data_IF_574874442044
#
_entry.id   IF_574874442044
#
_cell.length_a   1.000
_cell.length_b   1.000
_cell.length_c   1.000
_cell.angle_alpha   90.00
_cell.angle_beta   90.00
_cell.angle_gamma   90.00
#
_symmetry.space_group_name_H-M   'P 1'
#
loop_
_entity.id
_entity.type
_entity.pdbx_description
1 polymer ?
#
# COMPACT_ATOMS: atom_id res chain seq x y z
N UNK A 1 -35.45 -15.61 1.54
CA UNK A 1 -34.31 -14.27 2.19
C UNK A 1 -33.87 -14.01 1.14
N UNK A 2 -33.59 -12.95 0.39
CA UNK A 2 -32.70 -12.09 -0.17
C UNK A 2 -31.15 -12.07 0.33
N UNK A 3 -30.45 -12.86 0.73
CA UNK A 3 -29.20 -12.60 1.23
C UNK A 3 -28.51 -11.21 0.39
N UNK A 4 -28.07 -10.61 2.31
CA UNK A 4 -27.42 -8.90 1.64
C UNK A 4 -26.18 -9.02 0.78
N UNK A 5 -26.17 -8.43 -0.36
CA UNK A 5 -25.12 -8.62 -0.86
C UNK A 5 -23.96 -7.30 -0.96
N UNK A 6 -23.13 -7.89 -0.71
CA UNK A 6 -21.46 -6.98 -0.48
C UNK A 6 -20.75 -6.96 -1.53
N UNK A 7 -20.43 -5.69 -2.32
CA UNK A 7 -19.50 -6.22 -3.28
C UNK A 7 -17.87 -5.39 -2.91
N UNK A 8 -16.62 -5.70 -2.65
CA UNK A 8 -16.11 -4.85 -2.57
C UNK A 8 -14.78 -4.70 -3.38
N UNK A 9 -14.67 -4.00 -3.73
CA UNK A 9 -13.87 -3.37 -4.88
C UNK A 9 -12.52 -3.38 -4.51
N UNK A 10 -11.19 -3.49 -5.28
CA UNK A 10 -10.14 -3.66 -4.81
C UNK A 10 -8.91 -3.40 -6.27
N UNK A 11 -7.64 -3.24 -6.01
CA UNK A 11 -6.68 -2.93 -6.98
C UNK A 11 -6.35 -4.53 -7.10
N UNK A 12 -6.08 -4.88 -8.02
CA UNK A 12 -5.59 -6.39 -9.18
C UNK A 12 -6.09 -6.71 -9.98
N UNK A 13 -5.68 -7.63 -10.68
CA UNK A 13 -5.67 -8.13 -12.01
C UNK A 13 -5.26 -10.03 -11.89
N UNK A 14 -6.05 -10.59 -12.92
CA UNK A 14 -5.74 -11.72 -13.03
C UNK A 14 -6.18 -12.76 -11.63
N UNK A 15 -7.29 -12.50 -11.23
CA UNK A 15 -7.99 -13.12 -9.74
C UNK A 15 -7.19 -12.31 -8.07
N UNK A 16 -5.90 -12.07 -8.65
CA UNK A 16 -5.10 -11.57 -7.36
C UNK A 16 -5.28 -10.36 -7.09
N UNK A 17 -4.78 -9.92 -6.12
CA UNK A 17 -4.93 -8.19 -4.88
C UNK A 17 -3.17 -8.03 -5.70
N UNK A 18 -3.23 -6.67 -6.21
CA UNK A 18 -2.24 -6.13 -6.29
C UNK A 18 -1.26 -5.57 -5.11
N UNK A 19 0.02 -6.08 -5.77
CA UNK A 19 0.83 -5.22 -4.64
C UNK A 19 1.25 -3.42 -4.21
N UNK A 20 0.81 -3.05 -5.35
CA UNK A 20 -0.01 -1.41 -5.00
C UNK A 20 -0.34 -1.10 -4.14
N UNK A 21 -1.23 -1.90 -3.67
CA UNK A 21 -2.01 -1.55 -2.32
C UNK A 21 -2.61 -2.70 -1.52
N UNK A 22 -1.54 -2.54 0.00
CA UNK A 22 -1.08 -3.36 0.74
C UNK A 22 -2.87 -3.78 1.62
N UNK A 23 -3.56 -3.05 1.64
CA UNK A 23 -4.85 -3.18 2.10
C UNK A 23 -5.41 -3.83 1.09
N UNK A 24 -6.15 -3.75 -0.26
CA UNK A 24 -6.31 -4.56 -0.97
C UNK A 24 -6.25 -6.30 -0.55
N UNK A 25 -4.63 -6.69 -0.32
CA UNK A 25 -3.65 -7.74 -0.25
C UNK A 25 -4.18 -8.26 1.51
N UNK A 26 -4.08 -8.08 2.33
CA UNK A 26 -4.69 -7.67 3.59
C UNK A 26 -6.13 -8.30 3.63
N UNK A 27 -6.99 -7.28 2.67
CA UNK A 27 -8.57 -7.34 2.41
C UNK A 27 -9.01 -9.05 1.81
N UNK A 28 -8.33 -9.47 0.79
CA UNK A 28 -8.26 -10.55 -0.08
C UNK A 28 -7.68 -11.77 0.84
N UNK A 29 -6.93 -11.34 1.89
CA UNK A 29 -6.74 -12.33 2.75
C UNK A 29 -7.64 -13.07 4.33
N UNK A 30 -7.90 -11.82 4.43
CA UNK A 30 -9.04 -11.66 5.54
C UNK A 30 -10.76 -12.31 4.86
N UNK A 31 -11.06 -12.32 3.57
CA UNK A 31 -12.08 -12.70 2.85
C UNK A 31 -11.87 -14.02 3.03
N UNK A 32 -10.66 -14.47 1.93
CA UNK A 32 -10.82 -15.34 1.82
C UNK A 32 -10.18 -16.76 2.86
N UNK A 33 -9.30 -16.28 3.92
CA UNK A 33 -8.50 -17.23 4.87
C UNK A 33 -9.81 -17.28 6.01
N UNK A 34 -10.47 -16.14 6.55
CA UNK A 34 -11.11 -15.71 7.41
C UNK A 34 -12.61 -15.35 7.62
N UNK A 35 -12.77 -15.03 7.58
CA UNK A 35 -14.17 -13.87 7.12
C UNK A 35 -15.36 -15.33 7.30
N UNK A 36 -15.40 -16.09 5.93
CA UNK A 36 -16.15 -17.68 5.86
C UNK A 36 -15.90 -18.64 6.59
N UNK A 37 -15.04 -18.42 7.45
CA UNK A 37 -14.60 -19.64 8.23
C UNK A 37 -15.03 -19.77 9.67
N UNK A 38 -15.85 -18.03 9.63
CA UNK A 38 -16.51 -17.60 10.77
C UNK A 38 -18.30 -17.90 10.70
N UNK A 39 -18.31 -18.56 9.88
CA UNK A 39 -19.88 -19.36 9.58
C UNK A 39 -20.61 -17.94 9.64
N UNK A 40 -20.74 -16.74 9.39
CA UNK A 40 -21.67 -15.34 9.18
C UNK A 40 -22.59 -15.46 8.54
N UNK A 41 -23.59 -16.45 8.55
CA UNK A 41 -24.85 -16.68 7.56
C UNK A 41 -25.59 -15.28 7.43
N UNK A 42 -25.55 -14.72 6.15
CA UNK A 42 -26.17 -13.69 5.75
C UNK A 42 -26.21 -12.69 4.64
N UNK A 43 -24.50 -12.53 4.90
CA UNK A 43 -23.71 -11.63 3.59
C UNK A 43 -23.04 -12.25 3.03
N UNK A 44 -23.50 -12.24 1.50
CA UNK A 44 -22.83 -12.75 0.58
C UNK A 44 -22.05 -12.18 0.35
N UNK A 45 -20.49 -12.10 0.20
CA UNK A 45 -19.50 -11.13 -0.28
C UNK A 45 -19.24 -11.29 -2.07
N UNK A 46 -18.93 -10.75 -2.52
CA UNK A 46 -18.18 -10.41 -3.78
C UNK A 46 -16.85 -9.82 -3.75
N UNK A 47 -16.03 -10.33 -4.57
CA UNK A 47 -15.07 -9.39 -5.16
C UNK A 47 -14.64 -9.07 -6.28
N UNK A 48 -14.51 -7.58 -6.56
CA UNK A 48 -14.39 -7.17 -7.86
C UNK A 48 -13.26 -6.69 -7.79
N UNK A 49 -12.41 -6.63 -8.97
CA UNK A 49 -10.56 -5.85 -9.43
C UNK A 49 -11.01 -4.99 -10.11
N UNK A 50 -11.57 -3.65 -9.79
CA UNK A 50 -12.09 -2.90 -10.57
C UNK A 50 -11.33 -1.81 -11.34
N UNK A 51 -10.31 -1.54 -9.99
CA UNK A 51 -8.86 -0.76 -10.10
C UNK A 51 -9.57 0.93 -10.60
N UNK A 52 -10.82 0.86 -9.90
CA UNK A 52 -11.10 2.50 -10.29
C UNK A 52 -11.56 3.34 -8.74
N UNK A 53 -11.28 3.81 -8.30
CA UNK A 53 -11.13 5.30 -7.87
C UNK A 53 -12.36 5.73 -7.50
N UNK A 54 -12.86 6.02 -8.59
CA UNK A 54 -13.74 7.05 -8.78
C UNK A 54 -15.25 6.39 -8.28
N UNK A 55 -15.11 5.33 -7.82
CA UNK A 55 -16.08 4.63 -7.04
C UNK A 55 -16.42 5.02 -5.74
N UNK A 56 -14.97 5.05 -5.17
CA UNK A 56 -15.37 6.11 -3.67
C UNK A 56 -15.29 7.10 -3.53
N UNK A 57 -16.00 7.11 -2.85
CA UNK A 57 -16.08 8.74 -2.30
C UNK A 57 -14.78 9.12 -1.97
N UNK A 58 -13.83 8.82 -0.93
CA UNK A 58 -12.62 9.14 -1.14
C UNK A 58 -11.31 8.83 -2.21
N UNK A 59 -11.90 8.34 -2.87
CA UNK A 59 -11.06 8.13 -4.23
C UNK A 59 -9.66 7.05 -3.67
N UNK A 60 -10.30 6.56 -2.64
CA UNK A 60 -9.11 5.48 -2.06
C UNK A 60 -9.60 4.07 -2.71
N UNK A 61 -9.30 2.90 -2.68
CA UNK A 61 -9.38 1.31 -3.11
C UNK A 61 -8.40 0.62 -1.76
N UNK A 62 -8.99 -0.04 -0.41
CA UNK A 62 -10.14 -1.35 -1.02
C UNK A 62 -11.55 -0.22 -0.76
N UNK A 63 -12.67 -0.51 -1.60
CA UNK A 63 -14.25 0.10 -1.29
C UNK A 63 -14.96 -1.14 -1.02
N UNK A 64 -16.04 -1.50 0.14
CA UNK A 64 -17.17 -2.06 0.31
C UNK A 64 -18.43 -1.38 -0.52
N UNK A 65 -19.00 -2.28 -0.96
CA UNK A 65 -20.69 -1.11 -1.04
C UNK A 65 -21.44 -2.14 -1.27
N UNK A 66 -22.47 -1.96 -0.25
CA UNK A 66 -23.88 -2.75 0.56
C UNK A 66 -24.87 -2.10 0.29
N UNK A 67 -25.70 -2.50 -0.48
CA UNK A 67 -26.39 -1.19 -0.96
C UNK A 67 -26.34 0.23 -1.58
N UNK A 68 -26.59 1.15 -0.76
CA UNK A 68 -25.98 2.70 -0.90
C UNK A 68 -25.04 2.95 -0.13
N UNK A 69 -24.66 1.72 0.86
CA UNK A 69 -23.50 2.18 2.04
C UNK A 69 -22.33 1.61 0.74
N UNK A 70 -21.66 3.06 1.47
CA UNK A 70 -19.82 3.26 0.55
C UNK A 70 -19.05 3.19 2.00
N UNK A 71 -17.88 1.95 2.15
CA UNK A 71 -17.27 2.20 3.00
C UNK A 71 -15.61 1.84 2.72
N UNK A 72 -14.82 2.75 2.76
CA UNK A 72 -13.78 3.05 2.26
C UNK A 72 -12.28 2.09 3.23
N UNK A 73 -11.48 2.02 2.90
CA UNK A 73 -10.16 1.47 3.60
C UNK A 73 -10.41 0.12 4.34
N UNK A 74 -8.91 -0.60 4.48
CA UNK A 74 -9.41 -1.97 5.10
C UNK A 74 -9.90 -1.97 6.74
N UNK A 75 -9.73 -1.55 7.15
CA UNK A 75 -9.65 -0.93 8.72
C UNK A 75 -11.22 -0.91 8.79
N UNK A 76 -11.70 0.20 8.26
CA UNK A 76 -12.99 0.61 8.28
C UNK A 76 -14.36 -0.72 7.90
N UNK A 77 -13.85 -1.23 6.60
CA UNK A 77 -14.17 -2.62 6.49
C UNK A 77 -14.12 -3.48 6.89
N UNK A 78 -12.98 -3.97 7.63
CA UNK A 78 -13.10 -5.14 8.67
C UNK A 78 -13.87 -4.75 9.53
N UNK A 79 -13.83 -3.38 10.64
CA UNK A 79 -14.39 -3.32 11.71
C UNK A 79 -16.12 -3.23 11.06
N UNK A 80 -16.42 -3.01 9.86
CA UNK A 80 -17.69 -3.07 9.29
C UNK A 80 -18.49 -4.81 9.80
N UNK A 81 -17.59 -5.39 9.11
CA UNK A 81 -17.91 -6.63 8.36
C UNK A 81 -17.55 -7.81 10.04
N UNK A 82 -16.84 -7.12 10.96
CA UNK A 82 -17.01 -7.60 11.87
C UNK A 82 -17.56 -6.85 13.12
N UNK A 83 -18.70 -5.92 13.13
CA UNK A 83 -19.13 -5.11 14.14
C UNK A 83 -20.90 -5.82 14.26
N UNK A 84 -21.32 -7.09 14.34
CA UNK A 84 -22.19 -8.13 15.17
C UNK A 84 -21.69 -8.76 16.02
N UNK A 85 -20.10 -8.57 16.47
CA UNK A 85 -19.35 -9.31 17.41
C UNK A 85 -19.41 -8.46 18.80
N UNK A 86 -20.35 -8.45 19.41
CA UNK A 86 -20.16 -7.87 20.55
C UNK A 86 -19.29 -8.65 21.49
N UNK A 87 -17.98 -8.02 21.89
CA UNK A 87 -16.88 -8.15 22.45
C UNK A 87 -16.28 -7.45 22.82
N UNK A 88 -16.68 -6.46 24.23
CA UNK A 88 -16.88 -6.37 24.84
C UNK A 88 -15.42 -6.58 25.74
N UNK A 89 -14.18 -6.90 25.24
CA UNK A 89 -13.10 -7.18 26.10
C UNK A 89 -11.91 -6.10 26.24
N UNK A 90 -11.50 -5.98 26.96
CA UNK A 90 -10.27 -4.98 26.58
C UNK A 90 -8.69 -5.49 25.64
N UNK A 91 -8.81 -6.27 24.95
CA UNK A 91 -8.04 -7.29 23.72
C UNK A 91 -8.65 -6.43 22.63
N UNK A 92 -9.71 -6.32 22.16
CA UNK A 92 -10.38 -5.68 21.06
C UNK A 92 -9.70 -4.23 21.06
N UNK A 93 -9.76 -3.29 21.99
CA UNK A 93 -8.89 -2.34 22.15
C UNK A 93 -7.44 -2.34 21.93
N UNK A 94 -6.78 -3.43 22.22
CA UNK A 94 -4.93 -3.40 21.55
C UNK A 94 -5.21 -3.77 20.49
N UNK A 95 -6.00 -4.49 20.06
CA UNK A 95 -6.18 -4.98 18.65
C UNK A 95 -6.19 -3.93 17.61
N UNK A 96 -7.60 -3.22 17.81
CA UNK A 96 -8.01 -2.09 16.91
C UNK A 96 -6.74 -0.79 17.32
N UNK A 97 -6.02 -0.74 18.60
CA UNK A 97 -4.83 0.22 18.19
C UNK A 97 -3.68 -0.12 17.60
N UNK A 98 -3.61 -2.01 16.98
CA UNK A 98 -2.40 -2.51 16.52
C UNK A 98 -2.73 -2.15 14.93
N UNK A 99 -4.11 -2.27 14.71
CA UNK A 99 -4.78 -2.15 13.43
C UNK A 99 -4.40 -0.84 13.17
N UNK A 100 -5.15 0.16 13.83
CA UNK A 100 -4.32 1.55 13.66
C UNK A 100 -3.15 1.97 13.60
N UNK A 101 -2.44 1.48 14.44
CA UNK A 101 -1.30 1.77 14.25
C UNK A 101 0.01 1.20 12.56
N UNK A 102 -0.71 -0.09 12.95
CA UNK A 102 -0.36 -0.51 11.81
C UNK A 102 -0.86 0.30 9.72
N UNK A 103 -2.30 0.56 9.63
CA UNK A 103 -2.79 1.29 9.31
C UNK A 103 -2.28 2.76 8.60
N UNK A 104 -1.70 3.06 9.46
CA UNK A 104 -1.06 4.67 9.57
C UNK A 104 0.14 4.76 9.73
N UNK A 105 1.33 3.75 10.43
CA UNK A 105 2.64 3.95 10.65
C UNK A 105 2.86 2.97 9.72
N UNK A 106 3.04 1.55 9.90
CA UNK A 106 3.70 0.85 8.88
C UNK A 106 3.26 0.52 7.43
N UNK A 107 1.80 0.85 7.42
CA UNK A 107 1.66 1.45 5.67
C UNK A 107 2.34 2.68 5.53
N UNK A 108 2.78 3.12 5.74
CA UNK A 108 3.51 4.70 5.78
C UNK A 108 4.86 4.16 5.12
N UNK A 109 5.38 3.09 6.07
CA UNK A 109 6.80 3.05 5.57
C UNK A 109 6.70 2.07 3.93
N UNK A 110 5.74 1.53 3.81
CA UNK A 110 5.25 0.69 2.63
C UNK A 110 5.37 1.37 1.74
N UNK A 111 4.30 3.12 1.43
CA UNK A 111 4.02 4.11 0.68
C UNK A 111 5.40 4.72 -0.16
N UNK A 112 6.68 4.76 1.33
CA UNK A 112 7.99 4.92 0.79
C UNK A 112 8.49 4.05 -0.21
N UNK A 113 8.61 2.58 0.07
CA UNK A 113 8.92 2.08 -0.66
C UNK A 113 8.58 1.74 -1.99
N UNK A 114 7.30 1.74 -2.20
CA UNK A 114 6.45 1.60 -3.59
C UNK A 114 6.96 2.95 -4.15
N UNK A 115 6.76 4.31 -3.46
CA UNK A 115 6.40 5.34 -4.14
C UNK A 115 7.68 5.97 -4.19
N UNK A 116 8.57 6.31 -3.02
CA UNK A 116 9.71 6.79 -3.20
C UNK A 116 10.90 6.64 -3.07
N UNK A 117 11.17 5.17 -2.86
CA UNK A 117 11.98 4.39 -3.51
C UNK A 117 12.56 4.27 -4.73
N UNK A 118 13.23 5.24 -6.11
CA UNK A 118 13.55 4.88 -7.30
C UNK A 118 13.67 4.14 -7.66
N UNK A 119 14.57 3.35 -6.97
CA UNK A 119 14.49 1.47 -7.75
C UNK A 119 13.11 0.97 -8.13
N UNK A 120 12.30 1.19 -7.22
CA UNK A 120 11.43 0.41 -7.07
C UNK A 120 9.73 1.17 -7.55
N UNK A 121 10.08 2.64 -7.71
CA UNK A 121 8.88 3.28 -8.57
C UNK A 121 9.26 3.16 -9.93
N UNK A 122 10.20 3.09 -10.68
CA UNK A 122 10.64 3.19 -12.22
C UNK A 122 10.55 2.01 -12.30
N UNK A 123 10.88 0.81 -12.04
CA UNK A 123 11.01 -0.97 -12.29
C UNK A 123 9.92 -1.62 -11.96
N UNK A 124 9.17 -1.34 -10.85
CA UNK A 124 7.60 -2.06 -10.77
C UNK A 124 6.83 -1.21 -10.85
N UNK A 125 6.35 -0.20 -9.62
CA UNK A 125 5.04 0.87 -9.30
C UNK A 125 4.33 1.30 -10.51
N UNK A 126 5.11 1.96 -11.44
CA UNK A 126 5.04 2.82 -12.75
C UNK A 126 4.25 1.99 -13.61
N UNK A 127 5.11 0.85 -13.97
CA UNK A 127 4.90 -0.43 -14.68
C UNK A 127 3.34 -1.03 -14.81
N UNK A 128 2.90 -1.32 -12.96
CA UNK A 128 2.02 -1.61 -12.86
C UNK A 128 0.88 -1.68 -12.48
N UNK A 129 0.72 0.35 -12.86
CA UNK A 129 -0.50 1.32 -12.74
C UNK A 129 -0.60 1.05 -14.35
N UNK A 130 -0.01 1.25 -15.21
CA UNK A 130 -0.29 0.77 -16.95
C UNK A 130 -0.87 -0.44 -17.03
N UNK A 131 -0.79 -1.43 -16.28
CA UNK A 131 -1.48 -2.73 -16.14
C UNK A 131 -2.35 -2.46 -15.78
N UNK A 132 -2.90 -1.67 -14.69
CA UNK A 132 -4.31 -1.68 -13.96
C UNK A 132 -5.34 -0.91 -14.63
N UNK A 133 -4.53 0.43 -15.04
CA UNK A 133 -5.73 1.35 -15.33
C UNK A 133 -5.80 1.20 -16.70
N UNK A 134 -6.98 2.02 -17.24
CA UNK A 134 -6.94 2.11 -18.82
C UNK A 134 -6.10 3.23 -19.53
N UNK A 135 -5.97 3.81 -20.49
CA UNK A 135 -5.50 4.80 -21.00
C UNK A 135 -6.32 6.01 -21.46
N UNK A 136 -5.97 7.27 -20.70
CA UNK A 136 -4.75 7.80 -20.54
C UNK A 136 -4.57 8.36 -19.02
N UNK A 137 -5.20 7.39 -18.31
CA UNK A 137 -4.99 7.66 -16.97
C UNK A 137 -3.86 6.54 -16.14
N UNK A 138 -2.75 6.15 -17.09
CA UNK A 138 -1.79 5.71 -16.73
C UNK A 138 -0.79 6.39 -16.02
N UNK A 139 -0.69 7.76 -15.84
CA UNK A 139 0.60 8.62 -16.10
C UNK A 139 0.41 9.22 -14.84
N UNK A 140 -1.06 9.76 -14.36
CA UNK A 140 -1.48 11.12 -13.55
C UNK A 140 -1.50 10.21 -12.49
N UNK A 141 -2.35 9.05 -12.05
CA UNK A 141 -2.57 8.63 -10.46
C UNK A 141 -0.75 7.77 -9.85
N UNK A 142 0.06 7.40 -10.50
CA UNK A 142 1.30 7.17 -10.01
C UNK A 142 1.60 8.25 -9.59
N UNK A 143 1.38 9.57 -10.61
CA UNK A 143 2.34 10.92 -9.87
C UNK A 143 1.62 11.02 -8.65
N UNK A 144 0.25 11.27 -8.57
CA UNK A 144 -0.55 11.72 -7.33
C UNK A 144 0.34 10.74 -6.34
N UNK A 145 -0.37 9.46 -6.16
CA UNK A 145 0.25 8.52 -5.12
C UNK A 145 1.65 9.03 -4.62
N UNK A 146 2.83 9.08 -5.59
CA UNK A 146 3.95 9.59 -4.81
C UNK A 146 3.75 11.06 -4.45
N UNK A 147 3.20 11.59 -4.99
CA UNK A 147 3.02 13.04 -3.87
C UNK A 147 2.48 13.04 -2.76
N UNK A 148 1.49 12.17 -2.71
CA UNK A 148 0.68 11.49 -1.35
C UNK A 148 1.94 11.17 -0.42
N UNK A 149 2.68 10.03 -0.87
CA UNK A 149 3.56 9.12 -0.12
C UNK A 149 4.67 10.34 0.26
N UNK A 150 4.96 11.36 -0.67
CA UNK A 150 6.50 12.16 0.14
C UNK A 150 5.83 13.09 0.76
N UNK A 151 4.18 13.45 0.95
CA UNK A 151 3.73 14.20 1.82
C UNK A 151 3.58 13.48 3.25
N UNK A 152 3.08 11.68 3.31
CA UNK A 152 2.93 11.20 4.16
C UNK A 152 4.58 11.08 5.14
N UNK A 153 5.61 11.06 3.87
CA UNK A 153 6.65 10.36 4.71
C UNK A 153 7.57 11.84 5.06
N UNK A 154 7.12 12.76 4.71
CA UNK A 154 8.05 14.41 5.41
C UNK A 154 8.53 14.23 6.85
N UNK A 155 7.65 13.82 7.60
CA UNK A 155 8.06 14.07 8.79
C UNK A 155 9.14 12.68 9.07
N UNK A 156 8.81 11.58 8.61
CA UNK A 156 9.85 10.13 9.20
C UNK A 156 11.10 10.27 8.50
N UNK A 157 11.67 10.90 7.53
CA UNK A 157 13.16 10.74 6.84
C UNK A 157 13.57 12.27 7.11
N UNK A 158 13.14 13.01 7.81
CA UNK A 158 13.54 14.50 7.92
C UNK A 158 13.16 15.34 6.29
N UNK A 159 13.48 16.42 6.33
CA UNK A 159 13.07 17.34 5.14
C UNK A 159 13.75 16.99 4.47
N UNK A 160 12.84 15.78 3.17
CA UNK A 160 13.36 15.24 2.16
C UNK A 160 12.91 16.68 1.11
N UNK A 161 14.78 17.08 1.08
CA UNK A 161 14.88 17.38 0.07
C UNK A 161 14.59 16.48 -1.72
N UNK A 162 13.74 16.55 -1.93
CA UNK A 162 13.53 15.83 -3.30
C UNK A 162 13.59 16.56 -4.16
N UNK A 163 15.26 17.17 -4.61
CA UNK A 163 15.72 17.78 -5.88
C UNK A 163 15.23 17.85 -7.21
N UNK A 164 13.78 17.28 -7.24
CA UNK A 164 13.06 17.05 -8.54
C UNK A 164 11.93 18.08 -8.78
N UNK A 165 11.79 19.04 -7.96
CA UNK A 165 11.96 20.34 -8.04
C UNK A 165 12.42 21.37 -7.67
N UNK A 166 13.76 21.66 -8.58
CA UNK A 166 13.84 22.95 -9.14
C UNK A 166 15.07 22.94 -10.06
N UNK A 167 14.17 22.93 -11.10
CA UNK A 167 15.50 23.56 -12.08
C UNK A 167 16.03 25.01 -11.13
N UNK A 168 17.37 25.13 -11.00
CA UNK A 168 17.74 26.53 -10.27
C UNK A 168 17.04 27.13 -11.52
N UNK A 169 16.47 28.31 -10.51
CA UNK A 169 15.96 30.05 -11.46
C UNK A 169 16.96 30.36 -10.71
N UNK A 170 17.49 30.15 -9.33
CA UNK A 170 18.83 31.08 -8.80
C UNK A 170 19.77 30.96 -9.51
N UNK A 171 20.91 30.10 -10.45
CA UNK A 171 22.28 30.25 -11.01
C UNK A 171 22.68 30.23 -12.23
N UNK A 172 21.32 30.80 -13.12
CA UNK A 172 21.63 31.11 -14.80
C UNK A 172 23.22 32.24 -15.13
N UNK A 173 23.20 33.10 -13.99
CA UNK A 173 24.02 33.70 -14.16
C UNK A 173 25.82 33.36 -14.06
N UNK A 174 26.33 32.23 -13.35
CA UNK A 174 27.35 31.31 -13.31
C UNK A 174 27.18 29.94 -14.24
N UNK A 175 26.31 29.73 -14.65
CA UNK A 175 26.08 28.29 -15.49
C UNK A 175 26.51 28.73 -16.99
N UNK A 176 26.01 30.34 -17.62
CA UNK A 176 26.34 30.29 -18.42
C UNK A 176 28.15 30.62 -19.38
N UNK A 177 29.03 30.77 -18.14
CA UNK A 177 30.39 30.53 -18.53
C UNK A 177 31.21 29.81 -18.27
N UNK A 178 30.46 28.78 -17.81
CA UNK A 178 30.85 27.09 -17.31
C UNK A 178 30.40 25.68 -18.00
N UNK A 179 29.39 26.59 -19.37
CA UNK A 179 28.98 25.68 -20.28
C UNK A 179 29.60 24.98 -21.32
N UNK A 180 30.72 25.69 -21.75
CA UNK A 180 31.50 25.65 -23.29
C UNK A 180 32.38 24.32 -22.72
N UNK A 181 32.85 23.83 -21.38
CA UNK A 181 33.70 22.54 -21.60
C UNK A 181 32.54 21.27 -21.14
N UNK A 182 32.72 20.12 -22.24
CA UNK A 182 32.33 18.74 -22.44
C UNK A 182 32.65 18.23 -20.77
N UNK A 183 33.88 18.53 -20.75
CA UNK A 183 34.37 17.57 -19.03
C UNK A 183 34.06 18.30 -18.11
N UNK A 184 33.52 19.74 -18.06
CA UNK A 184 32.56 19.85 -16.84
C UNK A 184 31.00 19.45 -17.11
N UNK A 185 30.96 19.59 -17.99
CA UNK A 185 29.06 18.92 -18.04
C UNK A 185 29.13 17.40 -17.24
N UNK A 186 30.05 16.89 -17.66
CA UNK A 186 30.46 15.21 -17.25
C UNK A 186 30.74 15.11 -15.64
N UNK A 187 31.78 16.00 -15.26
CA UNK A 187 32.01 15.70 -14.12
C UNK A 187 30.77 16.67 -12.86
N UNK A 188 30.37 17.89 -13.16
CA UNK A 188 28.68 18.13 -13.01
C UNK A 188 28.09 17.07 -12.52
N UNK A 189 27.45 16.29 -13.78
CA UNK A 189 26.39 15.19 -13.93
C UNK A 189 26.74 14.05 -12.43
N UNK A 190 28.52 13.56 -12.93
CA UNK A 190 29.19 12.82 -12.13
C UNK A 190 28.78 13.03 -10.43
N UNK A 191 29.05 14.48 -10.37
CA UNK A 191 28.79 15.11 -8.70
C UNK A 191 27.21 14.97 -7.98
N UNK A 192 26.67 15.47 -9.32
CA UNK A 192 25.17 15.05 -8.98
C UNK A 192 24.10 13.92 -8.76
N UNK A 193 25.01 13.01 -9.44
CA UNK A 193 24.61 11.64 -9.57
C UNK A 193 25.46 11.08 -7.79
N UNK A 194 26.68 11.61 -7.82
CA UNK A 194 27.02 10.62 -6.30
C UNK A 194 26.44 11.47 -4.86
N UNK A 195 25.77 13.53 -5.13
CA UNK A 195 25.33 13.89 -4.01
C UNK A 195 23.89 12.73 -3.67
N UNK A 196 23.35 12.17 -5.08
CA UNK A 196 21.84 11.63 -5.29
C UNK A 196 22.13 10.29 -4.36
N UNK A 197 22.77 9.52 -4.61
CA UNK A 197 23.24 8.08 -4.15
C UNK A 197 23.25 8.16 -2.85
N UNK A 198 24.40 9.29 -2.33
CA UNK A 198 24.30 9.17 -0.65
C UNK A 198 23.49 9.81 -0.04
N UNK A 199 22.59 10.75 -0.76
CA UNK A 199 21.34 11.01 -0.42
C UNK A 199 20.05 9.79 0.07
N UNK A 200 19.87 9.03 -1.22
CA UNK A 200 19.51 7.75 -0.70
C UNK A 200 19.94 6.70 -0.09
N UNK A 201 20.97 6.62 -0.18
CA UNK A 201 21.27 5.75 1.03
C UNK A 201 21.04 6.17 2.37
N UNK A 202 21.26 7.59 2.65
CA UNK A 202 20.66 7.95 3.85
C UNK A 202 19.27 7.08 4.29
N UNK A 203 18.48 8.00 3.19
CA UNK A 203 17.17 7.68 3.26
C UNK A 203 16.67 6.47 3.84
N UNK A 204 17.85 5.34 2.71
CA UNK A 204 17.58 4.05 2.94
C UNK A 204 17.83 3.67 4.82
N UNK A 205 18.73 4.36 5.14
CA UNK A 205 19.41 3.50 6.68
C UNK A 205 18.11 3.87 7.18
N UNK A 206 17.56 5.67 7.17
CA UNK A 206 16.81 5.78 8.24
C UNK A 206 15.43 5.32 8.11
N UNK A 207 14.96 4.88 6.63
CA UNK A 207 14.04 3.52 6.63
C UNK A 207 13.83 2.98 7.39
N UNK A 208 15.22 1.87 6.92
CA UNK A 208 15.60 0.70 7.16
C UNK A 208 15.52 0.97 8.92
N UNK A 209 16.11 1.73 10.24
CA UNK A 209 16.12 2.03 11.04
C UNK A 209 14.61 2.32 11.53
N UNK A 210 13.49 2.87 10.95
CA UNK A 210 12.19 2.84 11.43
C UNK A 210 11.17 1.81 11.26
N UNK A 211 11.65 0.94 10.21
CA UNK A 211 10.82 -0.59 10.38
C UNK A 211 11.16 -1.34 11.01
N UNK A 212 12.14 -1.54 11.75
CA UNK A 212 12.65 -2.22 12.74
C UNK A 212 11.96 -1.69 14.16
N UNK A 213 12.24 -0.71 14.25
CA UNK A 213 11.56 0.11 15.92
C UNK A 213 10.31 0.10 15.28
N UNK A 214 9.22 -0.10 14.34
CA UNK A 214 7.85 -0.28 14.26
C UNK A 214 7.65 -1.56 14.21
N UNK A 215 8.75 -2.91 13.93
CA UNK A 215 7.80 -4.00 13.75
C UNK A 215 8.26 -4.51 15.36
N UNK A 216 8.91 -3.60 15.92
CA UNK A 216 9.32 -4.53 17.46
C UNK A 216 8.25 -4.03 17.98
N UNK A 217 7.92 -2.23 17.98
CA UNK A 217 7.00 -2.10 18.89
C UNK A 217 5.72 -2.75 18.76
N UNK A 218 5.59 -3.14 17.39
CA UNK A 218 4.04 -4.01 16.94
C UNK A 218 4.25 -5.61 17.80
N UNK A 219 5.72 -6.25 17.94
CA UNK A 219 5.45 -7.54 17.83
C UNK A 219 5.04 -7.36 19.58
N UNK A 220 5.57 -6.23 20.31
CA UNK A 220 6.11 -6.25 22.03
C UNK A 220 4.44 -5.93 22.41
N UNK A 221 3.54 -5.40 21.55
CA UNK A 221 2.28 -4.84 21.63
C UNK A 221 1.39 -6.07 21.54
N UNK A 222 1.74 -7.29 20.07
CA UNK A 222 1.02 -8.34 19.83
C UNK A 222 1.10 -9.30 20.62
N UNK A 223 2.16 -9.25 21.57
CA UNK A 223 2.74 -10.64 22.27
C UNK A 223 1.75 -10.18 23.97
N UNK A 224 1.83 -8.91 24.04
CA UNK A 224 0.69 -8.61 25.17
C UNK A 224 -1.03 -8.78 25.21
N UNK A 225 -1.16 -8.43 23.80
CA UNK A 225 -2.66 -9.08 23.48
C UNK A 225 -3.00 -10.53 23.96
N UNK A 226 -1.56 -11.59 24.35
CA UNK A 226 -2.39 -13.10 24.52
C UNK A 226 -2.83 -13.66 24.08
N UNK A 227 -3.37 -13.11 22.50
CA UNK A 227 -4.09 -13.89 21.92
C UNK A 227 -3.52 -15.11 20.75
N UNK A 228 -3.48 -16.33 20.66
CA UNK A 228 -2.61 -16.94 19.78
C UNK A 228 -3.45 -17.12 18.13
N UNK A 229 -4.67 -16.43 18.41
CA UNK A 229 -5.46 -16.38 16.65
C UNK A 229 -5.12 -15.33 15.90
N UNK A 230 -4.92 -15.74 14.69
CA UNK A 230 -4.72 -14.40 13.92
C UNK A 230 -5.69 -13.48 14.17
N UNK A 231 -5.44 -12.10 13.95
CA UNK A 231 -5.73 -11.24 14.18
C UNK A 231 -6.25 -10.27 12.80
N UNK A 232 -7.26 -9.42 12.56
CA UNK A 232 -7.13 -8.43 11.58
C UNK A 232 -5.57 -7.81 11.10
N UNK A 233 -5.34 -7.27 12.10
CA UNK A 233 -3.80 -6.48 12.48
C UNK A 233 -3.09 -7.37 12.30
N UNK A 234 -2.98 -8.36 12.42
CA UNK A 234 -1.77 -9.11 11.81
C UNK A 234 -1.94 -9.64 10.58
N UNK A 235 -2.99 -9.67 9.50
CA UNK A 235 -3.21 -9.68 7.94
C UNK A 235 -2.82 -8.40 7.32
N UNK A 236 -2.91 -7.49 7.76
CA UNK A 236 -2.57 -6.27 7.77
C UNK A 236 -1.02 -6.10 7.97
N UNK A 237 -0.21 -6.12 8.81
CA UNK A 237 0.74 -6.33 9.04
C UNK A 237 1.47 -7.31 7.96
N UNK A 238 1.26 -8.31 8.00
CA UNK A 238 1.58 -9.11 7.29
C UNK A 238 1.59 -8.75 5.34
N UNK A 239 0.87 -7.97 5.25
CA UNK A 239 0.01 -7.51 3.77
C UNK A 239 1.59 -6.73 3.43
N UNK A 240 1.57 -5.33 4.44
CA UNK A 240 2.92 -4.88 4.66
C UNK A 240 4.00 -5.40 4.11
N UNK A 241 4.65 -5.79 4.94
CA UNK A 241 5.78 -6.69 4.92
C UNK A 241 5.66 -7.71 3.38
N UNK A 242 5.05 -8.26 2.97
CA UNK A 242 4.73 -9.14 2.13
C UNK A 242 4.96 -7.64 0.63
N UNK A 243 3.98 -7.08 0.70
CA UNK A 243 4.50 -6.25 -0.67
C UNK A 243 6.12 -5.41 -0.45
N UNK A 244 6.65 -5.34 0.91
CA UNK A 244 7.71 -4.71 0.84
C UNK A 244 9.24 -5.97 0.04
N UNK A 245 8.68 -7.42 0.84
CA UNK A 245 9.72 -8.22 0.12
C UNK A 245 9.36 -8.40 -1.12
N UNK A 246 8.20 -8.52 -1.63
CA UNK A 246 8.07 -8.74 -3.27
C UNK A 246 8.74 -7.32 -4.02
N UNK A 247 8.84 -6.19 -3.83
CA UNK A 247 9.65 -5.33 -3.99
C UNK A 247 11.33 -5.95 -5.14
N UNK A 248 10.98 -5.17 -6.01
CA UNK A 248 12.81 -5.04 -6.47
C UNK A 248 14.01 -5.29 -5.57
N UNK A 249 14.05 -3.81 -4.53
CA UNK A 249 14.59 -3.81 -3.36
C UNK A 249 14.46 -4.69 -2.38
N UNK A 250 14.38 -6.07 -2.54
CA UNK A 250 13.92 -6.77 -1.20
C UNK A 250 15.18 -7.04 -0.57
N UNK A 251 16.13 -7.40 -1.02
CA UNK A 251 17.51 -8.12 -0.41
C UNK A 251 17.65 -7.38 0.67
N UNK A 252 17.74 -6.10 0.99
CA UNK A 252 18.10 -4.83 1.46
C UNK A 252 17.49 -5.03 3.15
N UNK A 253 15.98 -5.55 2.58
CA UNK A 253 14.78 -5.21 4.00
C UNK A 253 15.32 -6.63 4.44
N UNK A 254 14.87 -7.66 3.65
CA UNK A 254 15.18 -9.08 4.10
C UNK A 254 16.41 -9.46 4.74
N UNK A 255 17.42 -8.61 4.56
CA UNK A 255 18.59 -9.24 5.30
C UNK A 255 18.41 -7.96 6.70
N UNK A 256 17.99 -6.75 6.54
CA UNK A 256 17.98 -6.05 7.85
C UNK A 256 16.72 -6.60 8.71
N UNK A 257 15.50 -7.40 8.31
CA UNK A 257 14.46 -7.92 9.02
C UNK A 257 15.30 -9.30 9.59
N UNK A 258 16.30 -10.27 9.15
CA UNK A 258 16.62 -11.19 9.77
C UNK A 258 17.71 -11.11 10.51
N UNK A 259 18.50 -10.09 10.58
CA UNK A 259 19.52 -9.59 11.18
C UNK A 259 18.66 -9.16 12.52
N UNK A 260 17.80 -7.99 12.53
CA UNK A 260 17.26 -7.00 13.55
C UNK A 260 16.31 -8.11 14.36
N UNK A 261 15.41 -8.74 13.53
CA UNK A 261 14.39 -9.74 14.46
C UNK A 261 14.79 -11.13 15.14
N UNK A 262 15.86 -11.39 14.51
CA UNK A 262 16.26 -13.11 14.02
C UNK A 262 15.56 -13.71 13.23
N UNK A 263 16.81 -14.62 12.47
CA UNK A 263 16.38 -15.52 12.00
C UNK A 263 14.86 -16.47 12.13
N UNK A 264 14.66 -16.73 12.86
CA UNK A 264 13.50 -18.01 13.17
C UNK A 264 12.06 -17.09 13.45
N UNK A 265 12.13 -15.82 13.68
CA UNK A 265 11.15 -15.21 13.65
C UNK A 265 10.65 -14.53 11.83
N UNK A 266 12.15 -14.06 11.34
CA UNK A 266 11.93 -14.15 10.11
C UNK A 266 11.17 -15.26 9.24
N UNK A 267 11.84 -16.93 9.31
CA UNK A 267 11.37 -17.57 8.92
C UNK A 267 9.90 -18.32 9.13
N UNK A 268 9.28 -18.02 10.78
CA UNK A 268 8.44 -17.97 10.37
C UNK A 268 7.25 -16.95 10.27
N UNK A 269 7.46 -16.06 9.59
CA UNK A 269 7.02 -14.68 9.36
C UNK A 269 6.93 -15.37 7.77
N UNK A 270 7.78 -15.36 7.13
CA UNK A 270 8.13 -16.03 5.64
C UNK A 270 6.71 -16.97 5.24
N UNK A 271 7.18 -18.36 6.18
CA UNK A 271 6.59 -19.19 6.11
C UNK A 271 4.67 -19.06 6.47
N UNK A 272 4.54 -17.82 7.52
CA UNK A 272 2.82 -17.42 7.26
C UNK A 272 2.46 -16.24 5.69
N UNK A 273 3.45 -15.43 5.43
CA UNK A 273 3.57 -14.91 3.98
C UNK A 273 3.11 -15.80 2.90
N UNK A 274 3.94 -16.85 2.98
CA UNK A 274 3.57 -18.10 1.73
C UNK A 274 2.41 -19.01 1.91
N UNK A 275 1.92 -18.63 3.43
CA UNK A 275 0.42 -19.71 3.55
C UNK A 275 -0.44 -18.67 3.24
N UNK A 276 -0.54 -16.65 3.10
CA UNK A 276 -1.64 -16.38 3.21
C UNK A 276 -1.52 -16.26 1.27
N UNK A 277 -0.48 -15.85 0.75
CA UNK A 277 0.06 -15.92 -0.78
C UNK A 277 -0.74 -16.69 -1.40
N UNK A 278 -1.14 -17.91 -1.14
CA UNK A 278 -1.31 -19.11 -1.79
C UNK A 278 -2.82 -19.47 -1.29
N UNK A 279 -3.42 -18.69 -0.93
CA UNK A 279 -4.98 -18.69 -0.54
C UNK A 279 -5.68 -19.28 -1.76
N UNK A 280 -6.39 -20.25 -1.42
CA UNK A 280 -7.59 -20.56 -2.98
C UNK A 280 -8.55 -19.69 -2.27
N UNK A 281 -9.08 -19.07 -4.22
CA UNK A 281 -10.31 -17.99 -3.95
C UNK A 281 -11.64 -18.76 -3.59
N UNK A 282 -11.79 -18.26 -2.02
CA UNK A 282 -13.18 -19.21 -1.91
C UNK A 282 -14.42 -17.94 -1.71
N UNK A 283 -14.09 -16.71 -1.77
CA UNK A 283 -14.73 -15.80 -2.22
C UNK A 283 -15.31 -15.47 -3.40
N UNK A 284 -16.94 -15.25 -4.11
CA UNK A 284 -17.01 -15.06 -5.15
C UNK A 284 -16.48 -14.04 -5.61
N UNK A 285 -15.63 -14.24 -6.95
CA UNK A 285 -15.01 -13.12 -7.63
C UNK A 285 -15.85 -12.85 -8.74
N UNK A 286 -15.82 -12.00 -9.71
CA UNK A 286 -15.95 -11.10 -11.10
C UNK A 286 -15.69 -10.19 -11.54
N UNK A 287 -15.66 -10.30 -13.02
CA UNK A 287 -15.38 -9.02 -13.67
C UNK A 287 -15.97 -7.80 -13.69
N UNK A 288 -15.50 -6.49 -13.37
CA UNK A 288 -15.88 -5.22 -13.26
C UNK A 288 -17.21 -4.83 -14.46
N UNK A 289 -17.85 -4.80 -14.02
CA UNK A 289 -19.34 -4.48 -15.10
C UNK A 289 -18.96 -2.60 -16.01
N UNK A 290 -19.24 -2.82 -16.74
CA UNK A 290 -19.17 -1.33 -17.73
C UNK A 290 -19.00 -0.24 -16.58
N UNK A 291 -20.24 0.10 -15.82
CA UNK A 291 -19.84 1.25 -15.19
C UNK A 291 -19.04 1.07 -13.69
N UNK A 292 -18.50 -0.19 -13.54
CA UNK A 292 -17.11 0.00 -12.62
C UNK A 292 -16.30 0.33 -12.99
N UNK A 293 -15.57 0.10 -14.45
CA UNK A 293 -14.65 0.01 -15.07
C UNK A 293 -14.55 1.65 -15.08
N UNK A 294 -12.83 1.45 -14.81
CA UNK A 294 -12.01 2.96 -15.14
C UNK A 294 -11.77 3.35 -16.46
N UNK A 295 -12.76 2.96 -17.32
CA UNK A 295 -12.68 3.83 -18.92
C UNK A 295 -13.02 5.37 -18.89
N UNK A 296 -12.52 5.68 -19.97
CA UNK A 296 -12.69 7.09 -20.23
C UNK A 296 -13.97 7.78 -20.42
N UNK A 297 -15.11 7.69 -20.87
CA UNK A 297 -16.42 7.10 -20.52
C UNK A 297 -16.67 7.60 -19.23
N UNK A 298 -16.54 6.04 -18.54
CA UNK A 298 -16.95 6.33 -17.06
C UNK A 298 -16.31 7.08 -16.09
N UNK A 299 -15.03 7.51 -16.45
CA UNK A 299 -14.29 8.63 -15.67
C UNK A 299 -14.88 9.52 -16.33
N UNK A 300 -15.00 10.23 -17.04
CA UNK A 300 -15.77 11.13 -17.47
C UNK A 300 -17.26 11.85 -16.96
N UNK A 301 -17.88 10.55 -16.93
CA UNK A 301 -19.08 10.47 -16.44
C UNK A 301 -19.37 10.66 -15.16
N UNK A 302 -18.23 10.08 -13.86
CA UNK A 302 -18.12 10.36 -12.84
C UNK A 302 -17.66 11.32 -11.88
N UNK A 303 -16.36 12.25 -13.16
CA UNK A 303 -15.63 13.83 -13.20
C UNK A 303 -17.09 14.43 -12.76
N UNK A 304 -18.24 14.47 -13.99
CA UNK A 304 -19.33 15.24 -14.55
C UNK A 304 -20.37 15.38 -13.01
N UNK A 305 -20.16 14.08 -12.12
CA UNK A 305 -21.34 13.59 -11.78
C UNK A 305 -20.77 14.39 -10.08
N UNK A 306 -19.51 14.20 -10.06
CA UNK A 306 -19.14 15.19 -8.77
C UNK A 306 -19.54 16.61 -8.81
N UNK A 307 -19.57 17.30 -9.91
CA UNK A 307 -20.02 18.92 -9.92
C UNK A 307 -21.65 19.20 -10.30
N UNK A 308 -22.28 18.09 -10.69
CA UNK A 308 -23.77 18.27 -10.66
C UNK A 308 -24.23 17.97 -9.66
#
# INVERSE_FOLDING_TARGET
MVGVRCTVYTWGLDERPSLISPESVALYWFLNGYYLKMGKDGRSVEIVFSNNTDLSPDEQLPLLVEDERKISGFVNIVDYLMSDEETGDGNTLLESSLLQFTSSDLSMLTDYQLYLNKTNYDTFTRRTFCRLLCWPMWYNTPLHYRAVARERCQGLLGDLEFDDECEPQGSQLETAELTQSKTFKITQQIRKQGKQELQNARHNLQYLSKLSEYLKLWIQVRERAQSEKVIPADLLMWANIYVQLQLPDNDKIAKHLSQTLGSDFFNTLQKQLDLCSNFEPTVSQRPPSFREQGNVIMSLYNIAAKYV
#
